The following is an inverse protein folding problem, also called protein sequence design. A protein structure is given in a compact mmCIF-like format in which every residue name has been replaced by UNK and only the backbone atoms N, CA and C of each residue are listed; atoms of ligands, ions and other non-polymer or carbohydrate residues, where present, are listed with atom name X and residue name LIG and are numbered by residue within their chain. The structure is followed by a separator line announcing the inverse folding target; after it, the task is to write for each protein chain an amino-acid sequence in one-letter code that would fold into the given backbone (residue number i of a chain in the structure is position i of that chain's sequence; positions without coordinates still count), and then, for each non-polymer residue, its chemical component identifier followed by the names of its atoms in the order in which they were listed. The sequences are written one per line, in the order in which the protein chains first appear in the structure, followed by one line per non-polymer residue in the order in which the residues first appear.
data_IF_866029673240
#
_entry.id   IF_866029673240
#
_cell.length_a   1.000
_cell.length_b   1.000
_cell.length_c   1.000
_cell.angle_alpha   90.00
_cell.angle_beta   90.00
_cell.angle_gamma   90.00
#
_symmetry.space_group_name_H-M   'P 1'
#
loop_
_entity.id
_entity.type
_entity.pdbx_description
1 polymer ?
#
# COMPACT_ATOMS: atom_id res chain seq x y z
N UNK A 1 -12.23 16.50 9.48
CA UNK A 1 -12.61 17.06 10.87
C UNK A 1 -14.05 17.79 10.75
N UNK A 2 -15.09 16.90 11.19
CA UNK A 2 -16.32 17.64 11.17
C UNK A 2 -16.52 17.90 12.87
N UNK A 3 -15.83 19.10 12.88
CA UNK A 3 -16.04 19.48 14.34
C UNK A 3 -17.61 19.32 14.91
N UNK A 4 -17.78 18.26 16.07
CA UNK A 4 -19.24 18.25 16.81
C UNK A 4 -19.73 19.80 16.97
N UNK A 5 -20.53 20.36 16.28
CA UNK A 5 -20.98 21.97 16.56
C UNK A 5 -21.33 22.08 17.68
N UNK A 6 -20.97 22.70 18.39
CA UNK A 6 -20.75 22.94 20.09
C UNK A 6 -22.03 22.94 20.88
N UNK A 7 -23.37 23.97 19.91
CA UNK A 7 -24.66 23.13 20.38
C UNK A 7 -25.13 22.06 20.24
N UNK A 8 -24.60 21.21 19.31
CA UNK A 8 -24.62 19.40 19.23
C UNK A 8 -24.60 18.93 20.72
N UNK A 9 -23.24 19.48 21.05
CA UNK A 9 -22.99 18.82 22.28
C UNK A 9 -23.83 19.15 23.48
N UNK A 10 -24.15 20.57 23.55
CA UNK A 10 -25.36 20.90 24.67
C UNK A 10 -27.14 20.06 24.48
N UNK A 11 -27.05 20.11 23.28
CA UNK A 11 -28.37 19.08 22.95
C UNK A 11 -28.24 17.84 23.51
N UNK A 12 -26.72 17.35 23.04
CA UNK A 12 -27.42 15.85 23.83
C UNK A 12 -27.07 15.44 25.39
N UNK A 13 -26.56 16.67 26.07
CA UNK A 13 -26.58 16.97 27.29
C UNK A 13 -27.70 17.09 27.89
N UNK A 14 -28.76 18.08 27.70
CA UNK A 14 -29.62 18.71 27.75
C UNK A 14 -30.51 17.00 27.60
N UNK A 15 -30.69 16.62 26.22
CA UNK A 15 -31.34 14.81 26.26
C UNK A 15 -31.27 14.07 27.08
N UNK A 16 -29.74 13.60 27.83
CA UNK A 16 -28.90 12.91 29.01
C UNK A 16 -29.19 13.56 29.94
N UNK A 17 -29.97 14.74 30.63
CA UNK A 17 -30.09 15.19 32.18
C UNK A 17 -32.26 14.64 31.48
N UNK A 18 -33.20 15.18 30.86
CA UNK A 18 -33.97 14.38 30.55
C UNK A 18 -34.06 12.83 30.75
N UNK A 19 -33.29 12.30 30.36
CA UNK A 19 -33.62 10.68 30.01
C UNK A 19 -32.88 9.86 31.71
N UNK A 20 -32.09 10.96 32.22
CA UNK A 20 -31.74 10.50 33.80
C UNK A 20 -32.77 10.78 34.70
N UNK A 21 -33.58 11.11 34.05
CA UNK A 21 -34.89 11.79 35.24
C UNK A 21 -34.34 13.24 36.19
N UNK A 22 -33.72 14.31 35.78
CA UNK A 22 -33.45 15.34 36.02
C UNK A 22 -34.70 16.49 35.32
N UNK A 23 -35.26 16.33 34.20
CA UNK A 23 -36.52 16.69 34.33
C UNK A 23 -37.72 15.79 33.26
N UNK A 24 -38.53 15.79 34.14
CA UNK A 24 -39.83 15.55 33.77
C UNK A 24 -40.07 15.80 32.49
N UNK A 25 -40.73 14.70 31.71
CA UNK A 25 -42.09 15.13 30.52
C UNK A 25 -43.05 15.92 31.25
N UNK A 26 -43.10 17.43 30.47
CA UNK A 26 -43.90 17.88 31.06
C UNK A 26 -43.26 19.25 31.88
N UNK A 27 -42.74 18.99 32.54
CA UNK A 27 -41.71 20.25 33.62
C UNK A 27 -40.47 21.13 32.22
N UNK A 28 -40.89 22.31 32.86
CA UNK A 28 -39.87 23.73 32.47
C UNK A 28 -38.59 23.38 32.79
N UNK A 29 -37.77 23.78 31.67
CA UNK A 29 -36.18 23.67 32.05
C UNK A 29 -35.91 25.08 32.26
N UNK A 30 -34.80 25.45 32.61
CA UNK A 30 -34.44 26.93 32.58
C UNK A 30 -34.45 27.67 31.38
N UNK A 31 -34.92 28.85 30.74
CA UNK A 31 -34.86 30.01 30.13
C UNK A 31 -33.56 29.69 29.39
N UNK A 32 -33.08 30.64 28.37
CA UNK A 32 -32.45 30.62 27.45
C UNK A 32 -30.99 31.29 27.41
N UNK A 33 -31.44 32.24 28.35
CA UNK A 33 -30.29 33.19 28.61
C UNK A 33 -29.21 32.28 30.58
N UNK A 34 -30.50 31.77 31.10
CA UNK A 34 -29.70 31.25 32.22
C UNK A 34 -28.94 29.81 31.76
N UNK A 35 -29.51 29.14 30.74
CA UNK A 35 -28.56 27.83 30.15
C UNK A 35 -27.32 28.64 29.44
N UNK A 36 -27.45 29.86 28.43
CA UNK A 36 -25.84 30.40 28.20
C UNK A 36 -25.13 30.83 28.94
N UNK A 37 -25.67 31.09 30.53
CA UNK A 37 -24.40 31.28 31.61
C UNK A 37 -23.87 29.89 31.66
N UNK A 38 -24.92 29.11 32.04
CA UNK A 38 -24.40 27.45 32.79
C UNK A 38 -23.44 27.22 31.75
N UNK A 39 -24.09 26.83 30.43
CA UNK A 39 -22.89 26.52 29.34
C UNK A 39 -21.60 27.55 28.73
N UNK A 40 -21.51 28.99 29.13
CA UNK A 40 -20.33 29.70 29.10
C UNK A 40 -20.45 29.76 27.22
N UNK A 41 -22.12 29.69 26.91
CA UNK A 41 -21.22 30.20 25.49
C UNK A 41 -22.57 31.26 25.20
N UNK A 42 -22.82 31.57 24.09
CA UNK A 42 -24.10 32.35 23.07
C UNK A 42 -24.79 32.19 23.20
N UNK A 43 -26.41 32.85 23.26
CA UNK A 43 -27.46 32.50 23.09
C UNK A 43 -28.07 32.29 22.04
N UNK A 44 -27.02 32.27 21.24
CA UNK A 44 -27.24 31.96 19.82
C UNK A 44 -26.98 30.13 19.44
N UNK A 45 -25.87 30.31 20.52
CA UNK A 45 -25.61 28.89 20.58
C UNK A 45 -26.99 27.42 21.13
N UNK A 46 -27.21 28.27 22.40
CA UNK A 46 -28.16 27.51 22.93
C UNK A 46 -29.37 27.64 22.39
N UNK A 47 -30.03 28.95 21.77
CA UNK A 47 -31.00 28.54 20.72
C UNK A 47 -31.06 27.66 19.42
N UNK A 48 -29.79 27.41 18.67
CA UNK A 48 -29.12 26.70 18.23
C UNK A 48 -29.66 25.05 18.55
N UNK A 49 -29.23 24.93 19.96
CA UNK A 49 -29.40 23.52 20.82
C UNK A 49 -30.49 23.37 20.58
N UNK A 50 -31.62 23.89 21.45
CA UNK A 50 -33.06 23.80 21.43
C UNK A 50 -33.41 23.95 20.16
N UNK A 51 -33.32 24.12 19.33
CA UNK A 51 -33.85 23.82 18.12
C UNK A 51 -33.81 22.57 17.93
N UNK A 52 -33.28 21.87 17.88
CA UNK A 52 -32.93 20.57 16.72
C UNK A 52 -33.29 19.60 18.66
N UNK A 53 -33.53 19.93 19.45
CA UNK A 53 -34.24 19.27 20.22
C UNK A 53 -36.06 19.18 20.24
N UNK A 54 -36.53 20.57 19.99
CA UNK A 54 -37.29 20.73 19.40
C UNK A 54 -37.80 20.35 18.07
N UNK A 55 -37.58 20.17 17.05
CA UNK A 55 -37.37 19.76 15.67
C UNK A 55 -37.71 17.65 15.93
N UNK A 56 -36.95 16.95 16.87
CA UNK A 56 -37.34 15.77 17.50
C UNK A 56 -38.20 15.78 18.27
N UNK A 57 -38.79 17.24 18.67
CA UNK A 57 -40.33 16.84 19.56
C UNK A 57 -39.84 16.52 20.51
N UNK A 58 -38.48 16.77 21.41
CA UNK A 58 -38.09 16.30 22.40
C UNK A 58 -38.43 17.53 23.75
N UNK A 59 -38.30 18.40 23.26
CA UNK A 59 -38.85 19.72 24.29
C UNK A 59 -40.18 20.76 22.86
N UNK A 60 -40.51 21.89 23.41
CA UNK A 60 -40.82 22.76 23.31
C UNK A 60 -40.82 24.31 23.23
N UNK A 61 -40.92 25.23 22.69
CA UNK A 61 -40.06 26.70 23.04
C UNK A 61 -41.67 27.06 23.20
N UNK A 62 -42.53 28.09 23.96
CA UNK A 62 -43.68 28.44 24.17
C UNK A 62 -43.39 30.24 24.28
N UNK A 63 -43.91 30.96 23.59
CA UNK A 63 -43.69 32.20 24.24
C UNK A 63 -44.47 32.67 25.39
N UNK A 64 -43.47 33.06 26.34
CA UNK A 64 -43.55 33.63 27.66
C UNK A 64 -43.81 32.67 28.43
N UNK A 65 -43.38 31.46 28.25
CA UNK A 65 -43.43 29.80 29.05
C UNK A 65 -42.13 29.77 29.24
N UNK A 66 -41.20 29.81 28.47
CA UNK A 66 -39.86 28.80 28.33
C UNK A 66 -40.00 27.63 27.62
N UNK A 67 -38.78 26.88 28.21
CA UNK A 67 -38.44 25.61 27.26
C UNK A 67 -39.69 24.09 28.22
N UNK A 68 -39.85 23.64 27.43
CA UNK A 68 -40.77 22.57 28.47
C UNK A 68 -40.42 21.29 28.04
N UNK A 69 -40.05 20.13 28.56
CA UNK A 69 -40.10 18.54 27.85
C UNK A 69 -41.81 17.89 27.69
N UNK A 70 -41.55 17.32 26.38
CA UNK A 70 -42.41 16.65 25.97
C UNK A 70 -42.32 15.24 25.95
N UNK A 71 -40.99 14.63 25.48
CA UNK A 71 -41.05 13.40 25.28
C UNK A 71 -39.72 12.97 25.91
N UNK A 72 -39.38 12.47 27.50
CA UNK A 72 -38.25 11.06 27.13
C UNK A 72 -38.25 10.66 26.28
N UNK A 73 -39.17 9.58 25.94
CA UNK A 73 -38.78 8.64 24.98
C UNK A 73 -38.29 8.79 23.22
N UNK A 74 -38.62 10.09 23.01
CA UNK A 74 -37.99 10.80 22.23
C UNK A 74 -36.24 11.14 22.30
N UNK A 75 -36.05 11.99 23.84
CA UNK A 75 -34.90 11.87 23.93
C UNK A 75 -33.92 10.91 24.11
N UNK A 76 -34.42 9.56 24.42
CA UNK A 76 -34.14 8.44 24.05
C UNK A 76 -33.38 8.21 22.68
N UNK A 77 -35.24 8.42 22.04
CA UNK A 77 -34.50 8.51 20.28
C UNK A 77 -33.30 9.37 20.00
N UNK A 78 -33.37 10.49 19.97
CA UNK A 78 -32.40 11.67 19.89
C UNK A 78 -30.84 11.16 20.40
N UNK A 79 -30.83 10.64 21.57
CA UNK A 79 -29.42 10.13 21.97
C UNK A 79 -28.97 9.02 20.87
N UNK A 80 -29.71 8.21 20.79
CA UNK A 80 -29.42 7.10 19.94
C UNK A 80 -29.36 7.07 18.50
N UNK A 81 -29.54 8.08 17.80
CA UNK A 81 -29.43 8.70 16.56
C UNK A 81 -28.13 9.46 16.61
N UNK A 82 -27.55 9.78 17.50
CA UNK A 82 -26.38 10.60 17.57
C UNK A 82 -25.19 9.55 17.77
N UNK A 83 -25.69 8.59 18.93
CA UNK A 83 -24.68 7.60 18.82
C UNK A 83 -24.07 6.89 17.59
N UNK A 84 -25.64 6.58 16.78
CA UNK A 84 -24.99 6.01 15.33
C UNK A 84 -24.53 6.66 14.32
N UNK A 85 -24.39 7.54 14.11
CA UNK A 85 -23.64 8.53 13.19
C UNK A 85 -22.19 8.71 14.04
N UNK A 86 -22.06 8.97 15.23
CA UNK A 86 -20.83 8.34 15.47
C UNK A 86 -20.10 7.08 15.53
N UNK A 87 -20.82 6.11 16.05
CA UNK A 87 -20.22 4.36 15.44
C UNK A 87 -19.79 4.51 14.15
N UNK A 88 -20.66 5.14 13.07
CA UNK A 88 -20.23 4.65 11.66
C UNK A 88 -18.94 6.01 11.04
N UNK A 89 -18.90 7.14 11.68
CA UNK A 89 -17.93 7.81 11.75
C UNK A 89 -16.77 6.88 12.02
N UNK A 90 -16.37 5.84 12.89
CA UNK A 90 -15.33 5.09 13.47
C UNK A 90 -14.89 4.68 12.28
N UNK A 91 -15.70 3.36 11.47
CA UNK A 91 -15.48 2.85 10.58
C UNK A 91 -14.96 3.53 9.24
N UNK A 92 -15.66 4.47 8.97
CA UNK A 92 -14.94 5.25 8.09
C UNK A 92 -13.92 5.67 7.79
N UNK A 93 -13.18 5.97 9.42
CA UNK A 93 -12.09 6.42 9.46
C UNK A 93 -11.32 5.51 9.34
N UNK A 94 -11.45 4.32 9.97
CA UNK A 94 -10.44 3.35 10.07
C UNK A 94 -10.65 2.60 8.23
N UNK A 95 -11.74 2.53 7.67
CA UNK A 95 -11.77 2.15 6.20
C UNK A 95 -10.65 3.59 4.94
N UNK A 96 -10.59 4.92 5.81
CA UNK A 96 -9.53 5.67 4.99
C UNK A 96 -8.53 5.64 5.15
N UNK A 97 -8.10 4.89 6.42
CA UNK A 97 -6.18 4.48 7.12
C UNK A 97 -6.36 3.28 6.39
N UNK A 98 -7.09 2.29 6.48
CA UNK A 98 -6.44 1.37 5.46
C UNK A 98 -6.64 1.48 3.94
N UNK A 99 -7.14 2.19 3.28
CA UNK A 99 -6.95 2.95 1.79
C UNK A 99 -6.13 3.17 1.52
N UNK A 100 -5.39 4.57 2.72
CA UNK A 100 -3.96 4.90 2.60
C UNK A 100 -2.97 3.93 2.55
N UNK A 101 -2.86 2.70 3.51
CA UNK A 101 -1.99 1.31 3.73
C UNK A 101 -1.97 0.82 2.38
N UNK A 102 -3.04 0.46 1.62
CA UNK A 102 -2.79 -0.34 0.45
C UNK A 102 -2.22 0.70 -0.77
N UNK A 103 -2.55 1.59 -0.60
CA UNK A 103 -1.91 2.26 -1.67
C UNK A 103 -0.31 2.25 -1.27
N UNK A 104 -0.32 2.86 -0.41
CA UNK A 104 1.73 2.41 -0.01
C UNK A 104 2.39 1.32 0.21
N UNK A 105 1.43 0.21 -0.22
CA UNK A 105 1.28 -1.65 -0.15
C UNK A 105 1.60 -1.61 -2.02
N UNK A 106 0.83 -0.70 -2.58
CA UNK A 106 0.95 -0.99 -4.46
C UNK A 106 1.54 -0.51 -4.75
N UNK A 107 2.19 1.16 -4.10
CA UNK A 107 3.72 2.11 -4.67
C UNK A 107 4.85 0.65 -4.81
N UNK A 108 4.89 -0.67 -3.40
CA UNK A 108 5.86 -0.66 -2.80
C UNK A 108 5.95 -1.94 -3.74
N UNK A 109 5.10 -2.61 -4.06
CA UNK A 109 4.88 -3.63 -5.06
C UNK A 109 5.26 -3.06 -6.74
N UNK A 110 4.71 -2.23 -6.68
CA UNK A 110 5.18 -1.23 -8.70
C UNK A 110 6.78 -0.95 -8.59
N UNK A 111 7.12 -0.37 -7.12
CA UNK A 111 8.80 -0.74 -7.47
C UNK A 111 9.60 -1.65 -7.55
N UNK A 112 9.01 -2.68 -6.39
CA UNK A 112 9.17 -4.39 -6.83
C UNK A 112 9.56 -5.09 -8.24
N UNK A 113 8.32 -4.81 -8.63
CA UNK A 113 8.32 -5.30 -10.00
C UNK A 113 9.06 -4.27 -10.94
N UNK A 114 9.25 -3.14 -10.85
CA UNK A 114 10.00 -2.26 -11.60
C UNK A 114 11.89 -2.63 -11.77
N UNK A 115 11.87 -3.12 -10.61
CA UNK A 115 13.20 -3.47 -9.89
C UNK A 115 13.47 -4.57 -10.36
N UNK A 116 12.84 -6.08 -10.26
CA UNK A 116 12.69 -7.41 -10.79
C UNK A 116 12.50 -7.20 -12.25
N UNK A 117 11.65 -6.55 -13.11
CA UNK A 117 12.15 -6.39 -14.78
C UNK A 117 12.80 -5.85 -15.30
N UNK A 118 13.93 -4.72 -14.09
CA UNK A 118 15.10 -4.21 -14.74
C UNK A 118 15.84 -5.51 -14.47
N UNK A 119 16.14 -6.23 -13.69
CA UNK A 119 17.13 -7.32 -13.24
C UNK A 119 16.92 -8.25 -14.24
N UNK A 120 16.28 -8.25 -14.63
CA UNK A 120 15.75 -9.70 -15.74
C UNK A 120 16.04 -9.27 -16.70
N UNK A 121 16.03 -8.30 -17.38
CA UNK A 121 16.55 -7.26 -18.27
C UNK A 121 18.11 -7.06 -18.72
N UNK A 122 18.51 -6.65 -17.57
CA UNK A 122 19.89 -6.82 -17.53
C UNK A 122 20.70 -8.09 -17.66
N UNK A 123 19.42 -9.37 -17.56
CA UNK A 123 20.14 -11.10 -17.08
C UNK A 123 19.85 -11.12 -18.36
N UNK A 124 18.89 -11.32 -18.87
CA UNK A 124 18.97 -11.91 -20.42
C UNK A 124 19.63 -10.81 -21.38
N UNK A 125 19.91 -9.28 -21.28
CA UNK A 125 20.77 -8.43 -22.17
C UNK A 125 22.40 -9.11 -21.91
N UNK A 126 22.68 -9.95 -20.71
CA UNK A 126 23.88 -10.38 -20.64
C UNK A 126 24.12 -11.91 -21.62
N UNK A 127 23.00 -12.49 -21.45
CA UNK A 127 22.90 -13.63 -22.33
C UNK A 127 22.52 -13.53 -23.22
N UNK A 128 22.01 -12.74 -23.90
CA UNK A 128 21.46 -12.27 -25.61
C UNK A 128 23.41 -12.21 -26.20
N UNK A 129 24.28 -11.75 -25.58
CA UNK A 129 25.60 -12.03 -26.27
C UNK A 129 26.45 -13.27 -25.82
N UNK A 130 25.69 -14.06 -25.23
CA UNK A 130 26.23 -15.50 -24.97
C UNK A 130 26.10 -16.15 -26.12
N UNK A 131 26.92 -16.76 -27.18
CA UNK A 131 26.99 -17.40 -28.51
C UNK A 131 27.68 -19.10 -27.92
N UNK A 132 27.02 -19.77 -28.74
CA UNK A 132 27.36 -21.45 -28.43
C UNK A 132 28.42 -21.56 -29.98
N UNK A 133 29.28 -22.09 -30.02
CA UNK A 133 30.88 -22.39 -30.60
C UNK A 133 31.05 -24.17 -30.25
N UNK A 134 30.54 -24.60 -31.61
CA UNK A 134 30.82 -26.48 -30.76
C UNK A 134 32.52 -26.34 -31.34
N UNK A 135 33.39 -27.39 -30.82
CA UNK A 135 34.19 -27.58 -31.54
C UNK A 135 34.18 -28.72 -32.54
N UNK A 136 34.74 -28.67 -33.92
CA UNK A 136 34.57 -29.28 -34.84
C UNK A 136 35.45 -30.84 -34.52
N UNK A 137 35.27 -31.70 -35.54
CA UNK A 137 35.86 -33.21 -35.15
C UNK A 137 36.90 -32.59 -35.86
N UNK A 138 38.29 -33.37 -35.16
CA UNK A 138 39.72 -32.93 -35.88
C UNK A 138 40.17 -31.41 -35.59
N UNK A 139 39.28 -30.81 -34.78
CA UNK A 139 39.86 -29.29 -34.39
C UNK A 139 41.35 -29.32 -33.78
N UNK A 140 42.28 -28.52 -33.96
CA UNK A 140 43.20 -28.30 -33.33
C UNK A 140 43.16 -27.89 -31.95
N UNK A 141 42.14 -27.44 -31.23
CA UNK A 141 41.96 -27.81 -29.70
C UNK A 141 41.53 -28.66 -28.86
N UNK A 142 41.91 -30.48 -29.35
CA UNK A 142 41.31 -31.61 -28.53
C UNK A 142 42.33 -31.77 -28.23
N UNK A 143 42.59 -31.98 -26.98
CA UNK A 143 43.25 -32.24 -25.94
C UNK A 143 43.76 -31.36 -25.45
N UNK A 144 43.88 -30.03 -25.59
CA UNK A 144 43.98 -28.72 -24.72
C UNK A 144 42.95 -28.72 -23.84
N UNK A 145 44.23 -27.79 -22.76
CA UNK A 145 43.09 -27.43 -21.78
C UNK A 145 42.61 -25.82 -22.46
N UNK A 146 41.80 -25.36 -21.38
CA UNK A 146 41.10 -23.71 -21.78
C UNK A 146 42.68 -22.79 -21.95
N UNK A 147 43.48 -22.80 -20.58
CA UNK A 147 44.36 -22.70 -20.33
C UNK A 147 45.49 -22.90 -21.55
N UNK A 148 45.78 -23.77 -21.96
CA UNK A 148 46.75 -23.82 -23.29
C UNK A 148 46.35 -22.98 -24.26
N UNK A 149 44.99 -22.73 -24.52
CA UNK A 149 43.91 -22.21 -25.87
C UNK A 149 44.61 -20.78 -25.72
N UNK A 150 44.66 -20.44 -24.43
CA UNK A 150 44.50 -18.43 -24.28
C UNK A 150 43.88 -17.54 -24.72
N UNK A 151 42.24 -18.55 -24.69
CA UNK A 151 41.27 -17.46 -25.43
C UNK A 151 40.87 -16.70 -24.64
N UNK A 152 40.60 -16.33 -23.55
CA UNK A 152 40.54 -14.83 -23.48
C UNK A 152 41.90 -13.89 -23.97
N UNK A 153 42.67 -13.95 -23.80
CA UNK A 153 43.93 -13.24 -24.13
C UNK A 153 43.98 -12.94 -26.08
N UNK A 154 43.53 -13.87 -26.86
CA UNK A 154 43.41 -13.86 -28.24
C UNK A 154 42.39 -13.56 -28.71
N UNK A 155 41.48 -13.82 -28.09
CA UNK A 155 39.71 -13.52 -28.65
C UNK A 155 39.19 -12.47 -28.23
N UNK A 156 39.89 -12.21 -26.49
CA UNK A 156 38.75 -11.27 -25.71
C UNK A 156 37.60 -11.63 -25.22
N UNK A 157 37.51 -13.34 -25.27
CA UNK A 157 35.62 -13.90 -24.98
C UNK A 157 36.47 -14.51 -24.18
N UNK A 158 35.26 -14.82 -23.31
CA UNK A 158 35.14 -15.17 -21.58
C UNK A 158 34.66 -16.81 -21.85
N UNK A 159 35.07 -18.01 -21.54
CA UNK A 159 34.43 -19.14 -21.78
C UNK A 159 33.60 -19.12 -20.05
N UNK A 160 31.73 -19.25 -20.08
CA UNK A 160 30.76 -19.49 -19.21
C UNK A 160 30.45 -20.67 -18.65
N UNK A 161 30.79 -21.38 -19.95
CA UNK A 161 30.27 -22.98 -20.01
C UNK A 161 30.83 -24.16 -20.51
N UNK A 162 30.78 -25.07 -20.80
CA UNK A 162 31.13 -26.23 -21.50
C UNK A 162 29.41 -27.15 -21.62
N UNK A 163 29.21 -27.58 -22.52
CA UNK A 163 28.18 -28.49 -22.89
C UNK A 163 28.69 -29.96 -23.60
N UNK A 164 29.03 -30.45 -23.26
CA UNK A 164 29.58 -32.12 -22.77
C UNK A 164 28.50 -33.66 -22.99
N UNK A 165 28.24 -33.44 -24.00
CA UNK A 165 27.12 -34.89 -24.03
C UNK A 165 25.68 -34.12 -23.65
N UNK A 166 25.13 -33.20 -23.52
CA UNK A 166 24.22 -32.53 -23.05
C UNK A 166 24.41 -32.28 -21.69
N UNK A 167 25.54 -32.21 -20.91
CA UNK A 167 25.94 -31.69 -19.39
C UNK A 167 26.53 -30.41 -19.39
N UNK A 168 25.87 -29.88 -19.04
CA UNK A 168 26.48 -27.85 -19.03
C UNK A 168 27.07 -27.99 -17.52
N UNK A 169 28.75 -27.55 -18.03
CA UNK A 169 29.55 -27.23 -16.99
C UNK A 169 30.05 -25.71 -17.06
N UNK A 170 29.26 -25.53 -15.50
CA UNK A 170 29.25 -23.88 -15.75
C UNK A 170 31.02 -23.70 -15.21
N UNK A 171 31.36 -22.43 -15.55
CA UNK A 171 32.85 -21.77 -14.96
C UNK A 171 33.89 -23.02 -14.89
N UNK A 172 34.08 -23.81 -16.33
CA UNK A 172 35.27 -24.37 -15.93
C UNK A 172 36.57 -24.10 -16.03
N UNK A 173 37.41 -25.19 -15.21
CA UNK A 173 38.82 -24.34 -14.40
C UNK A 173 39.70 -24.53 -15.69
N UNK A 174 40.72 -23.67 -15.42
CA UNK A 174 41.94 -23.77 -16.40
C UNK A 174 42.34 -24.54 -16.98
N UNK A 175 42.31 -25.81 -16.70
CA UNK A 175 42.65 -27.40 -16.61
C UNK A 175 41.85 -27.75 -17.37
N UNK A 176 40.11 -27.33 -17.44
CA UNK A 176 39.30 -28.43 -18.53
C UNK A 176 39.74 -28.65 -19.60
N UNK A 177 40.10 -29.74 -20.19
CA UNK A 177 40.40 -30.41 -21.13
C UNK A 177 39.20 -30.47 -22.03
N UNK A 178 39.29 -29.79 -23.67
CA UNK A 178 38.25 -29.86 -24.57
C UNK A 178 38.79 -31.31 -25.44
N UNK A 179 37.46 -31.79 -26.21
CA UNK A 179 37.40 -32.73 -26.60
C UNK A 179 36.14 -32.29 -28.35
N UNK A 180 36.18 -33.15 -29.32
CA UNK A 180 35.76 -33.00 -29.99
C UNK A 180 34.04 -32.90 -29.80
N UNK A 181 33.38 -32.29 -30.78
CA UNK A 181 31.77 -32.08 -30.14
C UNK A 181 31.49 -31.24 -28.97
N UNK A 182 32.31 -31.10 -27.96
CA UNK A 182 32.39 -29.80 -26.80
C UNK A 182 31.51 -28.48 -27.37
N UNK A 183 30.56 -27.86 -26.74
CA UNK A 183 29.96 -26.74 -27.04
C UNK A 183 30.52 -25.88 -26.27
N UNK A 184 31.18 -24.95 -26.61
CA UNK A 184 31.44 -23.64 -25.60
C UNK A 184 30.73 -22.30 -25.48
N UNK A 185 29.83 -21.94 -24.65
CA UNK A 185 29.01 -21.03 -24.36
C UNK A 185 29.96 -19.65 -24.13
N UNK A 186 30.37 -18.73 -24.57
CA UNK A 186 31.04 -17.35 -25.04
C UNK A 186 30.09 -16.31 -24.81
N UNK A 187 31.13 -15.84 -24.20
CA UNK A 187 30.48 -14.05 -24.11
C UNK A 187 31.45 -13.27 -24.54
N UNK A 188 31.53 -11.77 -25.49
CA UNK A 188 32.16 -10.97 -26.28
C UNK A 188 31.65 -10.43 -27.33
N UNK A 189 33.06 -9.84 -27.68
CA UNK A 189 32.85 -9.21 -29.07
C UNK A 189 32.37 -9.93 -29.83
N UNK A 190 31.02 -9.72 -31.14
CA UNK A 190 30.89 -10.44 -32.31
C UNK A 190 32.92 -10.43 -33.34
N UNK A 191 33.96 -9.82 -33.45
CA UNK A 191 34.69 -9.74 -33.59
C UNK A 191 35.61 -10.91 -33.25
N UNK A 192 35.75 -11.51 -31.33
CA UNK A 192 36.18 -12.30 -30.73
C UNK A 192 35.49 -13.85 -30.97
N UNK A 193 34.31 -13.98 -31.34
CA UNK A 193 33.49 -14.94 -31.91
C UNK A 193 34.21 -15.86 -32.86
N UNK A 194 33.81 -14.62 -34.20
CA UNK A 194 34.60 -15.21 -35.11
C UNK A 194 36.17 -15.56 -35.58
N UNK A 195 36.98 -15.10 -34.38
CA UNK A 195 38.68 -15.51 -33.82
C UNK A 195 38.26 -16.70 -33.65
N UNK A 196 37.23 -16.71 -32.21
CA UNK A 196 37.28 -18.38 -31.58
C UNK A 196 36.89 -19.36 -32.60
N UNK A 197 36.24 -19.13 -33.98
CA UNK A 197 35.85 -19.66 -34.12
C UNK A 197 36.91 -20.30 -35.62
N UNK A 198 37.95 -19.28 -36.01
CA UNK A 198 39.42 -19.83 -36.48
C UNK A 198 40.00 -20.70 -35.80
N UNK A 199 40.29 -20.20 -34.34
CA UNK A 199 40.94 -21.25 -33.25
C UNK A 199 40.35 -22.67 -33.10
N UNK A 200 39.28 -23.00 -33.37
CA UNK A 200 38.13 -24.13 -33.16
C UNK A 200 38.15 -25.34 -34.36
N UNK A 201 38.41 -24.56 -35.54
CA UNK A 201 38.56 -25.10 -36.44
C UNK A 201 39.56 -26.02 -36.98
#
# INVERSE_FOLDING_TARGET
MEYNARYQEIAIDIAHSIVMGEYREGEKIHGRSTLAGRYNVSPETIRRSIAILQTMGVVMVSQGVGITVISKSMAEKFMRGFDQKAEIQVYFDELKKLMEQRREIDQKIDAHLTKIVNYTDRLASRWMDVAEIEIAKGSGAKGKTLSDLKLREKTGLTVVAVVREGIEQFSPGAEFVLDDGDILLVVGSEQGKEKLQEILR
#
